data_IF_484659649014
#
_entry.id   IF_484659649014
#
_cell.length_a   1.000
_cell.length_b   1.000
_cell.length_c   1.000
_cell.angle_alpha   90.00
_cell.angle_beta   90.00
_cell.angle_gamma   90.00
#
_symmetry.space_group_name_H-M   'P 1'
#
loop_
_entity.id
_entity.type
_entity.pdbx_description
1 polymer ?
#
# COMPACT_ATOMS: atom_id res chain seq x y z
N UNK A 1 8.35 6.55 -4.59
CA UNK A 1 7.42 6.50 -5.22
C UNK A 1 6.27 6.91 -4.61
N UNK A 2 5.28 7.92 -4.84
CA UNK A 2 4.01 8.37 -4.34
C UNK A 2 2.80 7.21 -4.50
N UNK A 3 2.12 6.67 -3.42
CA UNK A 3 0.95 5.54 -3.73
C UNK A 3 -0.17 6.79 -2.68
N UNK A 4 -1.05 6.85 -3.75
CA UNK A 4 -2.68 7.29 -3.43
C UNK A 4 -3.29 6.25 -3.32
N UNK A 5 -3.64 6.20 -1.39
CA UNK A 5 -4.51 5.16 -0.92
C UNK A 5 -6.12 5.23 -1.97
N UNK A 6 -6.40 3.71 -1.82
CA UNK A 6 -7.72 3.47 -2.60
C UNK A 6 -8.92 4.45 -2.15
N UNK A 7 -8.98 4.95 -1.06
CA UNK A 7 -10.19 5.55 -0.28
C UNK A 7 -9.93 7.35 -0.30
N UNK A 8 -8.76 7.43 -1.78
CA UNK A 8 -7.84 8.89 -1.55
C UNK A 8 -8.18 9.66 -0.45
N UNK A 9 -7.87 9.29 0.61
CA UNK A 9 -7.66 9.79 1.95
C UNK A 9 -6.31 10.36 1.78
N UNK A 10 -5.32 9.31 1.43
CA UNK A 10 -3.89 9.21 1.83
C UNK A 10 -2.86 9.30 0.49
N UNK A 11 -2.01 10.31 0.69
CA UNK A 11 -0.68 10.62 -0.44
C UNK A 11 0.82 10.16 0.15
N UNK A 12 1.20 9.30 0.34
CA UNK A 12 2.43 8.83 1.17
C UNK A 12 3.37 8.48 -0.12
N UNK A 13 4.89 8.59 0.51
CA UNK A 13 5.50 7.75 0.29
C UNK A 13 6.67 6.66 0.45
N UNK A 14 6.22 5.62 0.41
CA UNK A 14 6.60 4.27 1.62
C UNK A 14 7.41 3.69 0.78
N UNK A 15 8.08 3.42 2.09
CA UNK A 15 9.41 2.62 1.95
C UNK A 15 9.22 0.95 1.64
N UNK A 16 8.56 0.63 2.05
CA UNK A 16 7.94 -0.95 1.96
C UNK A 16 6.65 -1.09 2.10
N UNK A 17 6.48 -2.55 1.30
CA UNK A 17 4.99 -2.63 1.23
C UNK A 17 4.41 -4.14 1.62
N UNK A 18 3.15 -4.27 2.72
CA UNK A 18 3.00 -5.59 3.05
C UNK A 18 1.61 -5.96 3.13
N UNK A 19 1.22 -7.14 2.29
CA UNK A 19 0.12 -7.83 2.48
C UNK A 19 -0.29 -8.46 3.58
N UNK A 20 -1.26 -8.31 4.72
CA UNK A 20 -1.91 -8.53 5.53
C UNK A 20 -3.15 -8.59 5.87
N UNK A 21 -3.59 -9.85 6.89
CA UNK A 21 -5.18 -9.75 6.80
C UNK A 21 -5.06 -8.30 7.82
N UNK A 22 -6.31 -7.72 7.81
CA UNK A 22 -7.18 -6.43 8.45
C UNK A 22 -6.83 -7.22 10.04
N UNK A 23 -7.32 -6.36 11.03
CA UNK A 23 -7.67 -5.88 12.44
C UNK A 23 -8.95 -6.20 11.95
N UNK A 24 -9.61 -7.68 12.77
CA UNK A 24 -10.77 -8.72 12.82
C UNK A 24 -11.23 -9.36 11.31
N UNK A 25 -9.81 -9.65 10.56
CA UNK A 25 -9.42 -10.89 10.11
C UNK A 25 -10.81 -11.03 8.74
N UNK A 26 -11.25 -10.33 8.40
CA UNK A 26 -12.17 -10.69 7.03
C UNK A 26 -11.65 -10.36 5.74
N UNK A 27 -10.76 -9.17 6.14
CA UNK A 27 -10.28 -8.53 4.55
C UNK A 27 -8.90 -8.61 4.78
N UNK A 28 -8.37 -8.85 3.23
CA UNK A 28 -6.95 -8.14 3.27
C UNK A 28 -6.35 -7.18 3.04
N UNK A 29 -5.32 -6.46 3.89
CA UNK A 29 -4.61 -5.09 3.92
C UNK A 29 -3.72 -5.16 2.72
N UNK A 30 -3.31 -3.96 2.05
CA UNK A 30 -1.75 -3.84 1.81
C UNK A 30 -1.81 -2.44 2.40
N UNK A 31 -0.61 -2.94 3.01
CA UNK A 31 0.13 -1.55 4.10
C UNK A 31 1.50 -1.27 3.27
N UNK A 32 1.17 0.33 3.74
CA UNK A 32 2.50 0.63 3.32
C UNK A 32 3.27 1.19 4.50
N UNK A 33 4.59 1.01 4.42
CA UNK A 33 5.47 1.54 5.83
C UNK A 33 5.85 2.88 4.99
N UNK A 34 5.77 4.05 5.74
CA UNK A 34 6.36 5.30 5.90
C UNK A 34 7.52 5.51 6.89
N UNK A 35 8.76 6.23 6.45
CA UNK A 35 9.64 6.60 7.39
C UNK A 35 8.90 7.79 8.36
N UNK A 36 8.52 8.01 9.59
CA UNK A 36 8.22 8.99 10.23
C UNK A 36 9.29 9.76 11.34
N UNK A 37 10.37 9.46 10.68
CA UNK A 37 11.41 10.08 11.47
C UNK A 37 12.12 9.54 12.63
N UNK A 38 12.48 10.81 13.87
CA UNK A 38 12.60 10.26 14.69
C UNK A 38 11.60 9.67 15.83
N UNK A 39 10.43 8.95 15.23
CA UNK A 39 9.09 8.21 15.50
C UNK A 39 9.73 6.63 15.39
N UNK A 40 10.56 6.49 14.09
CA UNK A 40 10.57 5.62 13.23
C UNK A 40 10.12 5.41 12.11
N UNK A 41 9.09 4.39 12.14
CA UNK A 41 8.44 3.72 11.32
C UNK A 41 6.79 4.05 11.37
N UNK A 42 5.81 4.23 10.59
CA UNK A 42 4.68 4.44 10.55
C UNK A 42 3.90 3.31 9.44
N UNK A 43 2.91 2.83 9.91
CA UNK A 43 2.67 1.69 8.82
C UNK A 43 0.78 2.60 8.23
N UNK A 44 0.66 2.34 7.25
CA UNK A 44 -0.80 3.00 6.37
C UNK A 44 -1.27 2.34 6.05
N UNK A 45 -2.23 2.15 5.79
CA UNK A 45 -3.21 1.36 5.16
C UNK A 45 -3.75 1.90 4.11
N UNK A 46 -3.28 1.23 2.84
CA UNK A 46 -3.09 1.82 1.09
C UNK A 46 -4.56 1.41 1.06
N UNK A 47 -4.86 0.00 0.79
CA UNK A 47 -6.27 -0.35 0.33
C UNK A 47 -6.56 -1.95 0.89
N UNK A 48 -7.76 -2.41 1.03
CA UNK A 48 -8.58 -3.34 1.50
C UNK A 48 -9.41 -4.46 0.20
N UNK A 49 -8.92 -5.73 0.71
CA UNK A 49 -9.44 -6.49 -0.58
C UNK A 49 -10.03 -7.79 0.37
N UNK A 50 -10.92 -8.28 -0.41
CA UNK A 50 -12.01 -9.35 -0.24
C UNK A 50 -10.97 -10.69 -0.17
N UNK A 51 -9.44 -10.30 -0.95
CA UNK A 51 -9.23 -11.79 -1.17
C UNK A 51 -7.34 -11.42 -0.74
N UNK A 52 -6.62 -12.17 -1.01
CA UNK A 52 -5.22 -12.48 -0.96
C UNK A 52 -5.13 -12.36 -2.40
N UNK A 53 -5.45 -12.73 -3.20
CA UNK A 53 -5.11 -13.05 -4.41
C UNK A 53 -5.21 -11.30 -5.02
N UNK A 54 -6.41 -10.77 -4.77
CA UNK A 54 -6.81 -9.57 -5.32
C UNK A 54 -5.89 -8.11 -4.87
N UNK A 55 -5.12 -8.53 -3.11
CA UNK A 55 -4.44 -7.97 -2.54
C UNK A 55 -3.32 -8.08 -3.08
N UNK A 56 -2.56 -9.10 -3.91
CA UNK A 56 -1.28 -9.76 -4.44
C UNK A 56 -1.48 -8.87 -6.00
N UNK A 57 -2.39 -8.77 -6.41
CA UNK A 57 -2.66 -8.07 -8.33
C UNK A 57 -2.50 -6.82 -7.76
N UNK A 58 -3.04 -6.10 -6.46
CA UNK A 58 -2.43 -4.98 -6.82
C UNK A 58 -1.12 -4.90 -5.99
N UNK A 59 -0.57 -5.24 -5.31
CA UNK A 59 0.95 -5.44 -5.25
C UNK A 59 1.85 -5.55 -6.15
N UNK A 60 1.80 -6.41 -7.41
CA UNK A 60 1.99 -6.59 -8.32
C UNK A 60 2.05 -5.43 -9.09
N UNK A 61 1.06 -4.57 -9.51
CA UNK A 61 0.68 -3.39 -10.01
C UNK A 61 1.92 -2.28 -9.18
N UNK A 62 2.18 -2.30 -8.09
CA UNK A 62 3.15 -1.27 -7.36
C UNK A 62 4.14 -1.70 -7.78
N UNK A 63 4.55 -2.73 -7.87
CA UNK A 63 6.21 -3.17 -8.67
C UNK A 63 6.37 -3.58 -9.53
N UNK A 64 5.33 -3.33 -10.38
CA UNK A 64 5.40 -2.96 -12.22
C UNK A 64 5.37 -1.66 -12.28
N UNK A 65 5.22 -0.56 -11.21
CA UNK A 65 5.08 1.02 -11.62
C UNK A 65 6.31 1.69 -11.09
N UNK A 66 7.08 0.60 -10.21
CA UNK A 66 8.22 1.03 -9.51
C UNK A 66 9.70 0.25 -10.59
N UNK A 67 9.48 -0.41 -11.41
CA UNK A 67 10.38 -0.88 -12.15
C UNK A 67 9.70 -0.14 -13.60
N UNK A 68 8.83 0.77 -13.88
CA UNK A 68 8.68 1.96 -14.66
C UNK A 68 9.11 3.33 -14.12
N UNK A 69 9.26 3.55 -13.17
CA UNK A 69 9.60 4.74 -12.50
C UNK A 69 8.68 5.47 -12.35
N UNK A 70 7.56 4.84 -12.26
CA UNK A 70 6.38 5.69 -12.26
C UNK A 70 6.45 6.66 -11.12
N UNK A 71 6.01 8.01 -10.77
CA UNK A 71 6.62 8.89 -9.67
C UNK A 71 5.23 9.20 -8.67
N UNK A 72 4.20 8.51 -9.08
CA UNK A 72 2.90 8.47 -8.71
C UNK A 72 1.92 7.24 -9.00
N UNK A 73 1.57 6.16 -7.88
CA UNK A 73 0.36 5.41 -8.25
C UNK A 73 -0.49 5.39 -7.55
N UNK A 74 -1.94 5.30 -8.54
CA UNK A 74 -3.30 5.44 -7.84
C UNK A 74 -3.81 4.68 -7.11
N UNK A 75 -4.21 3.96 -6.53
CA UNK A 75 -4.56 2.62 -6.51
C UNK A 75 -6.23 2.26 -6.50
N UNK A 76 -6.80 0.98 -7.12
CA UNK A 76 -8.10 0.82 -7.72
C UNK A 76 -9.03 0.08 -6.51
#
# INVERSE_FOLDING_TARGET
MWIRSQNRKELVNCISYTVRKNIGGKNEALVGTVDNGFWGRKEIILGMYDTTEIAIAELTKIQEALIEKVELYEMN
#
